data_IF_192324741160
#
_entry.id   IF_192324741160
#
_cell.length_a   1.000
_cell.length_b   1.000
_cell.length_c   1.000
_cell.angle_alpha   90.00
_cell.angle_beta   90.00
_cell.angle_gamma   90.00
#
_symmetry.space_group_name_H-M   'P 1'
#
loop_
_entity.id
_entity.type
_entity.pdbx_description
1 polymer ?
#
# COMPACT_ATOMS: atom_id res chain seq x y z
N UNK A 1 -13.25 11.19 17.11
CA UNK A 1 -12.13 10.01 16.50
C UNK A 1 -11.45 10.68 15.60
N UNK A 2 -10.28 10.68 15.38
CA UNK A 2 -9.14 11.31 14.79
C UNK A 2 -8.83 10.45 13.52
N UNK A 3 -9.19 11.25 12.55
CA UNK A 3 -8.75 10.69 10.70
C UNK A 3 -7.96 11.35 10.13
N UNK A 4 -6.84 10.25 9.87
CA UNK A 4 -5.59 11.12 8.47
C UNK A 4 -5.77 10.95 7.70
N UNK A 5 -6.07 11.72 6.97
CA UNK A 5 -5.96 11.97 5.52
C UNK A 5 -4.31 12.44 5.06
N UNK A 6 -3.64 10.83 3.69
CA UNK A 6 -2.56 10.69 3.56
C UNK A 6 -2.97 11.22 2.22
N UNK A 7 -2.32 12.31 1.71
CA UNK A 7 -2.43 13.31 0.40
C UNK A 7 -1.23 12.81 -0.37
N UNK A 8 -1.16 11.85 -1.66
CA UNK A 8 -0.22 11.34 -2.04
C UNK A 8 0.26 12.58 -3.26
N UNK A 9 -0.58 13.44 -3.44
CA UNK A 9 -0.51 14.51 -4.24
C UNK A 9 0.61 15.60 -4.20
N UNK A 10 1.27 16.48 -4.91
CA UNK A 10 1.74 17.58 -4.66
C UNK A 10 0.72 18.90 -4.61
N UNK A 11 -0.33 18.71 -4.98
CA UNK A 11 -1.25 19.94 -5.86
C UNK A 11 -2.08 20.17 -4.16
N UNK A 12 -2.16 21.97 -4.28
CA UNK A 12 -3.06 22.35 -3.24
C UNK A 12 -4.03 22.24 -3.80
N UNK A 13 -5.49 21.99 -3.28
CA UNK A 13 -6.90 21.43 -3.52
C UNK A 13 -6.79 20.78 -4.89
N UNK A 14 -6.05 19.82 -4.85
CA UNK A 14 -5.80 18.72 -5.89
C UNK A 14 -7.00 17.90 -5.62
N UNK A 15 -7.55 16.73 -6.67
CA UNK A 15 -8.18 15.72 -6.52
C UNK A 15 -8.38 14.84 -5.15
N UNK A 16 -6.58 14.51 -5.20
CA UNK A 16 -6.80 13.58 -3.99
C UNK A 16 -6.90 14.55 -2.91
N UNK A 17 -6.67 15.34 -2.48
CA UNK A 17 -6.53 16.77 -1.16
C UNK A 17 -8.92 16.39 -1.16
N UNK A 18 -9.23 16.69 -2.22
CA UNK A 18 -10.52 17.20 -2.49
C UNK A 18 -11.11 16.26 -1.85
N UNK A 19 -10.65 15.05 -2.73
CA UNK A 19 -11.83 13.47 -1.94
C UNK A 19 -11.56 13.47 -0.58
N UNK A 20 -10.44 13.18 -0.36
CA UNK A 20 -10.15 13.22 1.36
C UNK A 20 -11.43 14.02 2.59
N UNK A 21 -11.15 15.34 1.58
CA UNK A 21 -12.34 16.41 2.25
C UNK A 21 -13.89 16.22 2.34
N UNK A 22 -13.95 15.48 1.16
CA UNK A 22 -15.18 15.35 0.38
C UNK A 22 -15.94 13.89 1.43
N UNK A 23 -14.93 12.91 1.65
CA UNK A 23 -15.51 11.68 2.08
C UNK A 23 -15.55 12.37 3.76
N UNK A 24 -14.53 12.53 4.27
CA UNK A 24 -14.72 13.43 5.20
C UNK A 24 -16.17 14.13 5.68
N UNK A 25 -16.33 15.11 4.95
CA UNK A 25 -17.59 15.72 5.46
C UNK A 25 -19.00 14.81 5.52
N UNK A 26 -18.63 13.52 4.62
CA UNK A 26 -19.97 12.78 4.75
C UNK A 26 -20.06 11.63 5.81
N UNK A 27 -19.07 11.40 6.48
CA UNK A 27 -19.01 10.77 8.26
C UNK A 27 -20.11 11.07 8.65
N UNK A 28 -20.59 10.35 9.61
CA UNK A 28 -21.70 10.83 10.54
C UNK A 28 -21.20 11.06 11.57
N UNK A 29 -19.77 9.95 12.33
CA UNK A 29 -19.29 10.21 13.29
C UNK A 29 -18.34 11.75 13.95
N UNK A 30 -18.26 11.87 14.88
CA UNK A 30 -17.94 12.77 15.28
C UNK A 30 -16.22 13.04 14.95
N UNK A 31 -15.40 13.75 14.59
CA UNK A 31 -14.22 13.17 14.08
C UNK A 31 -13.71 14.62 13.62
N UNK A 32 -11.94 15.17 13.90
CA UNK A 32 -11.14 15.36 13.63
C UNK A 32 -10.21 15.32 12.15
N UNK A 33 -10.34 15.95 11.48
CA UNK A 33 -9.65 15.61 10.01
C UNK A 33 -8.07 16.45 10.39
N UNK A 34 -6.91 15.57 10.32
CA UNK A 34 -6.06 16.14 10.40
C UNK A 34 -5.40 15.15 8.71
N UNK A 35 -4.58 16.59 7.85
CA UNK A 35 -4.12 16.53 6.88
C UNK A 35 -2.32 16.49 6.61
N UNK A 36 -2.00 15.06 6.01
CA UNK A 36 -0.60 15.00 5.88
C UNK A 36 -0.15 14.78 3.96
N UNK A 37 0.22 16.27 3.25
CA UNK A 37 0.65 16.32 2.05
C UNK A 37 2.06 15.25 2.03
N UNK A 38 1.91 14.20 1.85
CA UNK A 38 3.35 13.27 1.58
C UNK A 38 4.15 13.99 0.84
N UNK A 39 4.35 14.36 -0.43
CA UNK A 39 5.39 15.16 -1.54
C UNK A 39 6.08 16.15 -0.43
N UNK A 40 5.43 16.67 0.36
CA UNK A 40 6.44 17.87 1.49
C UNK A 40 7.30 17.07 2.10
N UNK A 41 7.46 15.65 2.79
CA UNK A 41 7.89 15.21 3.62
C UNK A 41 9.33 14.84 3.15
N UNK A 42 10.68 14.91 3.31
CA UNK A 42 11.61 14.06 2.92
C UNK A 42 11.57 12.55 3.47
N UNK A 43 11.04 11.80 2.56
CA UNK A 43 11.33 10.57 2.91
C UNK A 43 12.67 9.76 1.64
N UNK A 44 13.76 9.65 2.25
CA UNK A 44 14.61 8.78 1.72
C UNK A 44 14.44 7.61 1.06
N UNK A 45 15.42 7.44 -0.09
CA UNK A 45 15.26 5.61 -0.27
C UNK A 45 15.75 4.87 1.00
N UNK A 46 15.01 3.46 1.05
CA UNK A 46 15.27 2.44 1.83
C UNK A 46 16.77 2.00 1.00
N UNK A 47 17.57 1.85 1.76
CA UNK A 47 19.14 1.33 1.97
C UNK A 47 18.90 -0.52 1.94
N UNK A 48 18.49 -1.13 2.54
CA UNK A 48 18.17 -2.27 2.89
C UNK A 48 19.21 -2.67 3.41
N UNK A 49 19.48 -2.18 4.80
CA UNK A 49 20.23 -1.93 6.01
C UNK A 49 19.49 -2.97 6.93
N UNK A 50 18.20 -3.57 7.04
CA UNK A 50 17.59 -3.72 8.30
C UNK A 50 17.72 -3.41 9.64
N UNK A 51 18.61 -2.09 9.83
CA UNK A 51 18.22 -1.91 11.07
C UNK A 51 17.45 -1.67 11.81
N UNK A 52 16.32 -1.06 11.18
CA UNK A 52 14.61 -1.10 11.69
C UNK A 52 14.07 -2.37 12.30
N UNK A 53 14.34 -3.63 11.65
CA UNK A 53 14.10 -5.03 12.27
C UNK A 53 15.00 -4.92 13.62
N UNK A 54 16.23 -4.73 13.46
CA UNK A 54 17.49 -5.06 15.06
C UNK A 54 17.05 -4.51 16.12
N UNK A 55 17.16 -2.91 15.72
CA UNK A 55 17.01 -1.60 16.97
C UNK A 55 15.47 -1.13 16.65
N UNK A 56 14.98 -1.41 15.99
CA UNK A 56 13.21 -1.02 16.11
C UNK A 56 13.20 0.30 15.92
N UNK A 57 14.33 1.30 14.96
CA UNK A 57 14.21 2.54 14.01
C UNK A 57 14.95 2.16 12.94
N UNK A 58 14.62 3.39 12.21
CA UNK A 58 15.42 3.47 10.88
C UNK A 58 16.40 4.33 11.25
N UNK A 59 17.83 4.53 10.68
CA UNK A 59 19.01 5.27 10.73
C UNK A 59 19.06 6.07 9.52
N UNK A 60 18.15 6.13 8.70
CA UNK A 60 18.22 7.52 8.22
C UNK A 60 17.35 8.65 8.78
N UNK A 61 18.19 9.93 8.65
CA UNK A 61 17.72 10.90 9.16
C UNK A 61 17.06 11.83 7.97
N UNK A 62 15.48 11.82 8.37
CA UNK A 62 14.15 11.75 7.45
C UNK A 62 13.15 12.22 7.61
N UNK A 63 12.21 12.80 7.41
CA UNK A 63 11.04 12.85 8.10
C UNK A 63 10.01 11.82 8.29
N UNK A 64 10.48 10.30 8.38
CA UNK A 64 9.73 9.26 8.70
C UNK A 64 9.42 9.00 9.82
N UNK A 65 9.64 9.22 11.16
CA UNK A 65 9.13 9.47 12.24
C UNK A 65 7.60 10.31 12.52
N UNK A 66 7.83 11.12 11.53
CA UNK A 66 6.99 12.22 11.98
C UNK A 66 5.46 11.62 11.32
N UNK A 67 5.65 11.02 9.82
CA UNK A 67 4.55 10.38 9.77
C UNK A 67 3.99 9.11 10.17
N UNK A 68 5.10 8.55 10.74
CA UNK A 68 4.86 7.49 11.56
C UNK A 68 3.65 7.65 12.88
N UNK A 69 4.11 8.77 13.97
CA UNK A 69 3.63 9.22 14.72
C UNK A 69 2.41 9.86 14.39
N UNK A 70 1.82 10.25 13.10
CA UNK A 70 0.84 10.87 12.84
C UNK A 70 -0.11 9.47 12.36
N UNK A 71 0.51 8.62 12.35
CA UNK A 71 -0.41 7.21 11.71
C UNK A 71 -0.65 6.77 12.83
N UNK A 72 0.21 6.58 13.71
CA UNK A 72 0.08 6.19 14.96
C UNK A 72 -1.04 6.48 15.98
N UNK A 73 -1.22 7.98 15.67
CA UNK A 73 -2.11 8.72 16.72
C UNK A 73 -3.66 8.88 15.82
N UNK A 74 -3.63 8.64 14.55
CA UNK A 74 -4.92 8.36 14.10
C UNK A 74 -5.89 7.21 14.57
N UNK A 75 -6.85 7.38 14.53
CA UNK A 75 -8.03 6.21 14.68
C UNK A 75 -8.56 5.39 12.99
N UNK A 76 -8.35 5.80 12.20
CA UNK A 76 -8.57 6.07 10.98
C UNK A 76 -8.08 6.29 9.98
N UNK A 77 -7.84 6.16 8.87
CA UNK A 77 -7.03 6.71 7.66
C UNK A 77 -7.94 6.46 6.15
N UNK A 78 -7.23 7.49 5.71
CA UNK A 78 -7.55 7.73 4.05
C UNK A 78 -6.30 7.97 2.90
N UNK A 79 -6.60 7.16 2.52
CA UNK A 79 -4.84 7.47 1.55
C UNK A 79 -5.16 7.46 0.18
N UNK A 80 -4.99 8.85 -0.68
CA UNK A 80 -5.39 9.47 -2.33
C UNK A 80 -4.27 9.67 -2.76
N UNK A 81 -3.56 8.78 -4.23
CA UNK A 81 -2.43 8.72 -4.48
C UNK A 81 -2.93 9.22 -6.21
N UNK A 82 -2.37 10.08 -6.83
CA UNK A 82 -2.59 10.62 -8.42
C UNK A 82 -1.99 9.34 -8.96
N UNK A 83 -2.38 8.85 -10.21
CA UNK A 83 -1.54 7.99 -11.01
C UNK A 83 -0.68 8.91 -11.87
N UNK A 84 0.29 8.51 -12.18
CA UNK A 84 1.36 8.91 -13.23
C UNK A 84 1.97 7.94 -13.81
N UNK A 85 1.87 7.86 -14.44
CA UNK A 85 2.25 6.48 -16.01
C UNK A 85 1.81 5.26 -15.37
N UNK A 86 0.96 5.02 -15.43
CA UNK A 86 -0.18 3.73 -14.86
C UNK A 86 0.34 3.11 -13.33
N UNK A 87 0.85 4.41 -12.79
CA UNK A 87 1.22 3.92 -11.12
C UNK A 87 0.91 4.85 -10.19
N UNK A 88 0.90 4.60 -9.32
CA UNK A 88 0.88 5.49 -8.16
C UNK A 88 2.61 6.80 -7.91
N UNK A 89 2.05 7.54 -7.48
CA UNK A 89 3.47 8.65 -7.51
C UNK A 89 4.91 8.02 -6.57
N UNK A 90 5.71 8.34 -7.13
CA UNK A 90 6.99 7.82 -6.35
C UNK A 90 6.65 7.22 -4.99
N UNK A 91 6.46 8.67 -4.32
CA UNK A 91 7.15 9.25 -2.79
C UNK A 91 5.81 8.14 -2.05
N UNK A 92 4.42 7.26 -2.54
CA UNK A 92 4.00 6.99 -1.82
C UNK A 92 5.09 5.42 -2.12
N UNK A 93 5.68 4.83 -3.15
CA UNK A 93 6.52 3.62 -3.40
C UNK A 93 7.73 4.10 -2.44
N UNK A 94 8.50 4.93 -1.96
CA UNK A 94 9.48 5.53 -1.26
C UNK A 94 9.15 4.98 0.29
N UNK A 95 8.02 5.47 0.51
CA UNK A 95 6.87 5.67 1.76
C UNK A 95 7.30 3.98 2.34
N UNK A 96 6.23 3.02 1.69
CA UNK A 96 6.35 2.09 1.32
C UNK A 96 7.54 0.76 1.14
N UNK A 97 8.94 1.35 0.72
CA UNK A 97 10.20 0.81 1.02
C UNK A 97 10.72 0.80 2.18
N UNK A 98 10.18 1.68 2.73
CA UNK A 98 10.68 1.90 4.14
C UNK A 98 9.38 0.84 5.31
N UNK A 99 8.82 0.59 4.73
CA UNK A 99 7.55 -0.36 5.26
C UNK A 99 7.84 -1.64 6.54
N UNK A 100 9.06 -2.16 6.92
CA UNK A 100 9.98 -2.54 7.82
C UNK A 100 10.16 -1.80 9.27
N UNK A 101 10.17 -0.47 8.89
CA UNK A 101 9.97 0.43 10.17
C UNK A 101 8.77 0.56 10.69
N UNK A 102 7.75 -0.01 10.21
CA UNK A 102 6.35 -0.03 10.64
C UNK A 102 6.26 -0.93 11.54
N UNK A 103 6.63 -2.06 11.64
CA UNK A 103 6.75 -3.11 12.78
C UNK A 103 7.13 -2.92 14.13
N UNK A 104 8.09 -1.98 14.46
CA UNK A 104 8.56 -1.54 15.76
C UNK A 104 7.11 -0.55 16.50
N UNK A 105 6.17 -0.14 15.65
CA UNK A 105 5.24 0.71 15.84
C UNK A 105 3.80 -0.21 15.80
N UNK A 106 3.64 -1.80 15.26
CA UNK A 106 2.75 -2.68 15.18
C UNK A 106 1.32 -2.27 15.90
N UNK A 107 1.60 -2.77 17.47
CA UNK A 107 0.07 -2.36 18.25
C UNK A 107 -0.35 -1.26 18.04
N UNK A 108 -0.16 0.17 17.20
CA UNK A 108 -0.84 1.02 17.04
C UNK A 108 -1.09 1.37 15.82
N UNK A 109 -0.53 0.64 15.20
CA UNK A 109 -0.68 1.06 13.35
C UNK A 109 -1.58 -0.28 12.80
N UNK A 110 -1.74 -1.39 13.46
CA UNK A 110 -1.89 -2.39 12.84
C UNK A 110 -3.72 -2.13 13.55
N UNK A 111 -4.67 -3.24 12.28
CA UNK A 111 -6.32 -2.97 12.75
C UNK A 111 -6.56 -2.13 12.06
N UNK A 112 -6.10 -0.55 12.03
CA UNK A 112 -6.64 0.56 11.68
C UNK A 112 -8.00 0.88 10.70
N UNK A 113 -9.16 0.75 10.71
CA UNK A 113 -9.87 1.13 9.51
C UNK A 113 -9.70 2.10 8.46
N UNK A 114 -9.39 1.43 7.01
CA UNK A 114 -8.45 2.08 6.31
C UNK A 114 -9.53 2.66 4.96
N UNK A 115 -9.30 3.35 4.31
CA UNK A 115 -9.70 3.84 2.80
C UNK A 115 -8.64 4.14 2.09
N UNK A 116 -8.62 3.17 0.84
CA UNK A 116 -7.95 3.67 -0.52
C UNK A 116 -8.86 4.36 -1.57
N UNK A 117 -8.36 5.48 -1.88
CA UNK A 117 -8.29 5.66 -3.20
C UNK A 117 -7.13 6.52 -4.35
N UNK A 118 -7.54 5.46 -5.64
CA UNK A 118 -6.73 5.95 -6.93
C UNK A 118 -7.07 6.72 -7.64
N UNK A 119 -6.48 8.30 -8.17
CA UNK A 119 -7.20 9.36 -8.75
C UNK A 119 -6.40 9.12 -10.29
N UNK A 120 -6.51 8.79 -11.48
CA UNK A 120 -6.37 8.75 -12.66
C UNK A 120 -7.30 10.04 -13.46
N UNK A 121 -6.68 10.65 -14.39
CA UNK A 121 -7.07 11.56 -15.57
C UNK A 121 -7.86 11.46 -16.60
N UNK A 122 -7.58 9.85 -17.31
CA UNK A 122 -8.65 9.33 -18.18
C UNK A 122 -9.01 8.16 -17.72
N UNK A 123 -10.05 7.68 -17.79
CA UNK A 123 -10.80 6.56 -17.35
C UNK A 123 -10.07 5.03 -18.01
N UNK A 124 -9.54 3.65 -17.14
CA UNK A 124 -9.07 2.79 -17.43
C UNK A 124 -7.50 3.30 -17.74
N UNK A 125 -7.07 4.32 -17.58
CA UNK A 125 -5.45 4.95 -17.35
C UNK A 125 -4.95 4.45 -16.03
N UNK A 126 -5.76 4.09 -15.15
CA UNK A 126 -5.13 3.80 -13.27
C UNK A 126 -3.95 2.82 -13.25
N UNK A 127 -3.92 2.12 -14.19
CA UNK A 127 -2.82 0.95 -14.30
C UNK A 127 -2.60 -0.18 -12.56
N UNK A 128 -1.73 0.17 -11.72
CA UNK A 128 -1.99 0.12 -10.96
C UNK A 128 -1.78 0.78 -9.46
N UNK A 129 -2.44 1.53 -9.81
CA UNK A 129 -2.50 2.85 -8.66
C UNK A 129 -3.09 2.56 -7.72
N UNK A 130 -4.16 1.52 -7.84
CA UNK A 130 -5.12 1.38 -6.75
C UNK A 130 -4.20 0.04 -5.78
N UNK A 131 -3.61 -0.73 -6.71
CA UNK A 131 -3.03 -1.78 -5.88
C UNK A 131 -1.84 -1.32 -5.25
N UNK A 132 -1.03 -0.10 -5.59
CA UNK A 132 -0.03 0.05 -4.89
C UNK A 132 -0.76 1.34 -3.74
N UNK A 133 -1.75 1.68 -3.46
CA UNK A 133 -2.15 1.94 -2.45
C UNK A 133 -3.02 1.20 -1.23
N UNK A 134 -3.29 -0.01 -1.82
CA UNK A 134 -3.78 -1.42 -1.00
C UNK A 134 -2.49 -1.93 -0.60
N UNK A 135 -1.49 -1.96 -0.88
CA UNK A 135 0.08 -2.37 -0.81
C UNK A 135 0.54 -1.95 0.38
N UNK A 136 0.14 -0.20 0.31
CA UNK A 136 0.79 0.47 1.22
C UNK A 136 -0.01 0.25 2.49
N UNK A 137 -1.59 -0.02 2.66
CA UNK A 137 -2.32 0.06 3.29
C UNK A 137 -2.27 -1.69 4.07
N UNK A 138 -1.77 -2.50 3.44
CA UNK A 138 -2.06 -4.27 4.02
C UNK A 138 -0.73 -4.19 4.62
N UNK A 139 0.98 -3.17 3.90
CA UNK A 139 2.09 -3.12 4.65
C UNK A 139 1.75 -2.24 6.27
N UNK A 140 0.52 -1.61 6.49
CA UNK A 140 0.60 -0.93 7.52
C UNK A 140 -0.03 -2.32 8.31
N UNK A 141 -0.99 -3.44 8.00
CA UNK A 141 -1.92 -3.73 8.25
C UNK A 141 -2.90 -3.54 8.76
N UNK A 142 -3.74 -2.48 7.97
CA UNK A 142 -4.76 -1.72 8.01
C UNK A 142 -5.96 -2.27 7.46
N UNK A 143 -6.99 -2.45 7.97
CA UNK A 143 -8.40 -2.62 7.94
C UNK A 143 -8.77 -2.00 6.82
N UNK A 144 -9.15 -2.77 5.35
CA UNK A 144 -9.23 -2.02 4.36
C UNK A 144 -10.78 -2.01 4.25
N UNK A 145 -11.11 -1.01 4.75
CA UNK A 145 -12.92 -1.16 4.46
C UNK A 145 -13.39 -1.02 2.78
N UNK A 146 -13.10 -0.29 2.18
CA UNK A 146 -13.15 0.19 0.84
C UNK A 146 -11.53 0.54 0.10
N UNK A 147 -11.37 0.25 -1.08
CA UNK A 147 -10.51 1.08 -2.27
C UNK A 147 -11.24 1.20 -3.52
N UNK A 148 -10.86 2.34 -4.01
CA UNK A 148 -11.47 3.24 -4.96
C UNK A 148 -10.66 3.29 -5.97
N UNK A 149 -11.35 3.15 -7.47
CA UNK A 149 -10.44 4.54 -8.46
C UNK A 149 -11.55 5.29 -8.79
N UNK A 150 -11.14 6.98 -8.29
CA UNK A 150 -11.97 7.68 -9.58
C UNK A 150 -11.28 8.26 -10.12
N UNK A 151 -11.99 9.39 -10.97
CA UNK A 151 -11.49 10.19 -12.54
C UNK A 151 -11.85 11.41 -12.12
N UNK A 152 -10.74 12.15 -12.62
CA UNK A 152 -11.01 13.56 -12.56
C UNK A 152 -9.52 14.35 -13.05
N UNK A 153 -8.87 14.97 -14.27
CA UNK A 153 -7.73 15.46 -14.78
C UNK A 153 -7.52 16.64 -14.16
N UNK A 154 -8.72 17.72 -13.91
CA UNK A 154 -8.41 18.77 -13.84
C UNK A 154 -8.63 19.32 -12.44
N UNK A 155 -8.17 19.92 -11.34
CA UNK A 155 -8.32 20.15 -10.17
C UNK A 155 -10.33 20.78 -9.99
N UNK A 156 -10.55 19.29 -8.95
CA UNK A 156 -11.38 20.18 -8.38
C UNK A 156 -12.66 19.19 -9.40
N UNK A 157 -12.28 18.40 -10.42
CA UNK A 157 -12.84 17.77 -11.31
C UNK A 157 -13.72 16.84 -10.31
N UNK A 158 -12.99 15.55 -9.67
CA UNK A 158 -13.32 14.88 -9.29
C UNK A 158 -14.76 14.76 -7.83
N UNK A 159 -14.72 16.68 -7.45
CA UNK A 159 -16.11 16.59 -6.61
C UNK A 159 -17.08 17.42 -7.45
N UNK A 160 -16.72 17.38 -8.93
CA UNK A 160 -17.86 18.25 -9.78
C UNK A 160 -18.87 16.84 -10.93
N UNK A 161 -17.98 15.66 -10.29
CA UNK A 161 -18.86 14.69 -10.77
C UNK A 161 -19.67 13.69 -10.39
N UNK A 162 -21.08 13.72 -9.97
CA UNK A 162 -22.02 13.21 -9.14
C UNK A 162 -21.94 11.67 -8.99
N UNK A 163 -21.32 10.94 -9.63
CA UNK A 163 -20.81 9.44 -9.88
C UNK A 163 -19.96 9.16 -8.72
N UNK A 164 -18.92 9.92 -9.02
CA UNK A 164 -18.03 10.04 -8.04
C UNK A 164 -18.48 10.49 -6.60
N UNK A 165 -19.45 11.49 -6.41
CA UNK A 165 -19.53 11.85 -4.98
C UNK A 165 -20.96 11.09 -4.45
N UNK A 166 -21.13 10.37 -5.23
CA UNK A 166 -22.21 8.93 -4.68
C UNK A 166 -21.32 7.88 -4.01
N UNK A 167 -19.94 7.82 -4.93
CA UNK A 167 -19.44 6.39 -4.51
C UNK A 167 -18.20 7.14 -3.25
N UNK A 168 -17.80 8.49 -2.81
CA UNK A 168 -17.01 8.99 -2.23
C UNK A 168 -18.55 8.91 -0.54
N UNK A 169 -19.67 8.92 -0.84
CA UNK A 169 -20.43 9.10 0.09
C UNK A 169 -20.49 7.08 0.30
N UNK A 170 -20.43 6.27 -0.27
CA UNK A 170 -20.46 4.60 -0.05
C UNK A 170 -18.73 4.66 0.66
N UNK A 171 -17.84 5.61 0.40
CA UNK A 171 -16.63 4.90 0.91
C UNK A 171 -16.53 5.49 2.31
N UNK A 172 -17.57 6.57 2.42
CA UNK A 172 -17.66 7.16 4.35
C UNK A 172 -18.75 6.37 4.91
N UNK A 173 -19.63 5.59 4.09
CA UNK A 173 -20.35 4.53 4.98
C UNK A 173 -19.56 3.50 5.00
N UNK A 174 -18.74 3.16 4.58
CA UNK A 174 -17.92 1.52 4.39
C UNK A 174 -16.98 2.02 5.90
N UNK A 175 -16.61 3.22 6.21
CA UNK A 175 -15.39 3.47 7.10
C UNK A 175 -15.74 3.30 8.31
N UNK A 176 -17.48 3.53 8.54
CA UNK A 176 -17.93 3.49 9.84
C UNK A 176 -19.05 2.09 9.83
N UNK A 177 -18.70 1.68 8.76
CA UNK A 177 -19.37 0.11 9.14
C UNK A 177 -18.18 -0.97 8.56
N UNK A 178 -18.91 -2.32 8.92
CA UNK A 178 -18.11 -3.42 8.96
C UNK A 178 -17.68 -3.60 7.17
N UNK A 179 -16.38 -3.92 6.89
CA UNK A 179 -16.14 -4.22 5.57
C UNK A 179 -17.16 -5.06 4.89
N UNK A 180 -17.52 -4.33 3.46
CA UNK A 180 -18.50 -5.81 2.73
C UNK A 180 -17.83 -6.70 2.02
N UNK A 181 -17.65 -7.51 2.34
CA UNK A 181 -17.28 -8.92 1.85
C UNK A 181 -17.31 -8.96 0.16
N UNK A 182 -16.82 -8.14 -0.78
CA UNK A 182 -16.72 -7.89 -1.89
C UNK A 182 -16.93 -9.08 -3.05
N UNK A 183 -17.88 -9.74 -3.17
CA UNK A 183 -17.75 -11.04 -4.21
C UNK A 183 -17.10 -10.81 -5.51
N UNK A 184 -16.50 -11.35 -5.74
CA UNK A 184 -15.40 -11.87 -6.96
C UNK A 184 -13.76 -11.07 -6.85
N UNK A 185 -13.20 -11.24 -5.77
CA UNK A 185 -12.05 -10.08 -5.25
C UNK A 185 -11.20 -11.70 -4.66
N UNK A 186 -10.38 -11.66 -4.59
CA UNK A 186 -9.00 -12.70 -3.78
C UNK A 186 -10.00 -13.38 -2.13
N UNK A 187 -10.04 -14.36 -1.93
CA UNK A 187 -10.80 -14.95 -1.04
C UNK A 187 -10.00 -14.68 0.78
N UNK A 188 -8.61 -14.65 0.35
CA UNK A 188 -7.74 -14.56 1.83
C UNK A 188 -7.91 -12.89 1.83
N UNK A 189 -7.18 -11.88 0.80
CA UNK A 189 -7.15 -10.45 1.18
C UNK A 189 -8.03 -9.58 0.83
N UNK A 190 -8.94 -9.96 -0.32
CA UNK A 190 -10.04 -8.87 -0.85
C UNK A 190 -9.28 -8.53 -2.24
N UNK A 191 -8.24 -8.30 -2.50
CA UNK A 191 -7.47 -7.32 -3.54
C UNK A 191 -8.44 -8.43 -4.64
N UNK A 192 -8.39 -7.67 -5.61
CA UNK A 192 -8.94 -7.39 -7.28
C UNK A 192 -8.21 -7.51 -8.60
N UNK A 193 -6.61 -7.68 -8.17
CA UNK A 193 -5.75 -7.47 -9.43
C UNK A 193 -5.23 -8.63 -9.29
N UNK A 194 -4.92 -9.68 -10.13
CA UNK A 194 -4.24 -11.01 -10.63
C UNK A 194 -3.31 -11.07 -11.62
N UNK A 195 -2.38 -11.88 -11.28
CA UNK A 195 -1.22 -12.08 -12.83
C UNK A 195 -1.81 -13.17 -13.29
N UNK A 196 -1.86 -13.25 -14.49
CA UNK A 196 -1.86 -14.91 -14.92
C UNK A 196 -0.54 -15.86 -15.21
N UNK A 197 -0.55 -16.81 -14.62
CA UNK A 197 0.70 -17.28 -14.36
C UNK A 197 0.69 -18.41 -16.12
N UNK A 198 0.28 -19.66 -15.90
CA UNK A 198 -0.33 -20.68 -17.02
C UNK A 198 -1.12 -21.77 -16.47
N UNK A 199 -1.40 -22.10 -17.71
CA UNK A 199 -2.57 -23.09 -17.50
C UNK A 199 -4.02 -22.74 -16.61
N UNK A 200 -4.31 -21.71 -16.90
CA UNK A 200 -5.58 -21.42 -15.56
C UNK A 200 -5.09 -21.06 -14.40
N UNK A 201 -3.59 -21.10 -13.58
CA UNK A 201 -3.60 -20.53 -13.04
C UNK A 201 -3.33 -18.90 -12.59
N UNK A 202 -3.63 -18.10 -11.48
CA UNK A 202 -3.35 -17.03 -11.46
C UNK A 202 -2.62 -16.31 -9.82
N UNK A 203 -2.06 -15.41 -9.82
CA UNK A 203 -1.81 -14.72 -8.41
C UNK A 203 -2.01 -13.78 -7.79
N UNK A 204 -2.64 -13.27 -6.68
CA UNK A 204 -2.90 -12.11 -6.31
C UNK A 204 -2.34 -11.24 -6.31
N UNK A 205 -2.09 -10.26 -6.81
CA UNK A 205 -0.99 -9.65 -6.25
C UNK A 205 -0.93 -8.62 -5.06
N UNK A 206 -1.80 -8.62 -4.73
CA UNK A 206 -1.51 -7.72 -2.80
C UNK A 206 -1.34 -9.00 -1.93
N UNK A 207 -1.77 -9.96 -2.04
CA UNK A 207 -0.75 -11.13 -0.92
C UNK A 207 -0.26 -12.29 -1.37
N UNK A 208 0.06 -12.61 -3.01
CA UNK A 208 0.82 -13.02 -3.38
C UNK A 208 0.42 -14.68 -3.81
N UNK A 209 -0.76 -14.79 -3.16
CA UNK A 209 -1.39 -16.22 -3.05
C UNK A 209 -1.36 -16.69 -4.49
N UNK A 210 -1.54 -18.11 -4.43
CA UNK A 210 -2.05 -18.95 -5.97
C UNK A 210 -3.25 -20.00 -5.39
N UNK A 211 -3.52 -19.64 -7.21
CA UNK A 211 -4.96 -20.27 -7.09
C UNK A 211 -5.08 -20.97 -8.80
N UNK A 212 -6.38 -20.48 -8.92
CA UNK A 212 -7.23 -21.14 -10.68
C UNK A 212 -8.27 -20.15 -10.36
N UNK A 213 -8.17 -19.32 -11.86
CA UNK A 213 -9.16 -18.85 -12.50
C UNK A 213 -10.35 -19.78 -13.32
N UNK A 214 -11.16 -19.93 -13.21
CA UNK A 214 -12.49 -20.74 -13.93
C UNK A 214 -13.55 -19.79 -14.47
N UNK A 215 -13.26 -19.53 -15.54
CA UNK A 215 -14.73 -19.25 -16.18
C UNK A 215 -16.25 -20.05 -16.48
N UNK A 216 -17.62 -19.78 -16.11
CA UNK A 216 -18.67 -20.05 -16.18
C UNK A 216 -19.63 -19.26 -16.77
N UNK A 217 -20.86 -19.69 -16.89
CA UNK A 217 -21.71 -19.16 -16.77
C UNK A 217 -22.17 -17.77 -16.02
N UNK A 218 -21.89 -17.57 -15.16
CA UNK A 218 -22.16 -16.67 -14.14
C UNK A 218 -20.54 -15.73 -13.78
N UNK A 219 -19.90 -15.90 -14.57
CA UNK A 219 -18.47 -15.26 -14.82
C UNK A 219 -17.38 -16.12 -14.55
N UNK A 220 -16.36 -15.58 -13.72
CA UNK A 220 -15.30 -16.27 -13.63
C UNK A 220 -14.90 -15.85 -11.77
N UNK A 221 -14.54 -17.74 -11.53
CA UNK A 221 -14.71 -17.99 -9.71
C UNK A 221 -13.20 -17.74 -9.85
N UNK A 222 -12.71 -17.84 -8.73
CA UNK A 222 -11.12 -17.71 -8.06
C UNK A 222 -11.39 -18.70 -7.03
N UNK A 223 -10.40 -20.06 -7.02
CA UNK A 223 -10.28 -20.34 -6.23
C UNK A 223 -8.52 -20.32 -5.55
N UNK A 224 -8.07 -19.65 -4.73
CA UNK A 224 -6.90 -19.14 -4.11
C UNK A 224 -6.91 -19.67 -2.85
N UNK A 225 -5.80 -20.27 -2.79
CA UNK A 225 -5.04 -21.05 -1.35
C UNK A 225 -4.42 -20.21 -0.39
N UNK A 226 -4.24 -20.04 1.09
CA UNK A 226 -2.91 -19.48 1.58
C UNK A 226 -1.74 -20.27 0.87
N UNK A 227 -0.52 -19.69 1.20
CA UNK A 227 0.73 -20.77 0.70
C UNK A 227 1.24 -20.78 1.49
N UNK A 228 1.22 -20.21 3.22
CA UNK A 228 1.82 -20.45 4.09
C UNK A 228 3.16 -19.25 4.21
N UNK A 229 3.51 -18.22 3.21
CA UNK A 229 4.42 -16.97 3.34
C UNK A 229 4.02 -16.06 3.01
N UNK A 230 2.40 -16.11 3.60
CA UNK A 230 1.99 -14.59 3.57
C UNK A 230 2.81 -13.53 4.21
N UNK A 231 2.67 -11.86 3.83
CA UNK A 231 3.49 -10.76 4.29
C UNK A 231 2.53 -9.70 4.77
N UNK A 232 0.93 -9.93 4.76
CA UNK A 232 0.00 -9.01 5.03
C UNK A 232 -0.84 -9.14 5.18
N UNK A 233 -1.28 -10.50 6.00
CA UNK A 233 -2.70 -11.11 6.38
C UNK A 233 -2.69 -10.88 7.61
N UNK A 234 -1.87 -10.83 8.86
CA UNK A 234 -2.19 -10.68 9.78
C UNK A 234 -0.99 -10.69 10.62
N UNK A 235 -0.94 -9.76 11.90
CA UNK A 235 0.03 -9.17 13.20
C UNK A 235 1.25 -10.49 12.95
N UNK A 236 0.68 -11.96 13.15
CA UNK A 236 1.49 -13.01 13.53
C UNK A 236 2.44 -13.69 12.35
N UNK A 237 1.68 -13.56 10.97
CA UNK A 237 2.22 -13.71 9.69
C UNK A 237 3.53 -12.16 9.60
N UNK A 238 2.68 -11.43 9.84
CA UNK A 238 4.24 -9.69 10.06
C UNK A 238 5.77 -10.11 10.42
N UNK A 239 5.13 -10.56 11.56
CA UNK A 239 6.35 -10.77 12.75
C UNK A 239 6.76 -12.16 12.24
N UNK A 240 6.78 -12.87 11.80
CA UNK A 240 7.03 -13.90 11.21
C UNK A 240 7.84 -13.56 10.16
N UNK A 241 7.36 -12.85 9.16
CA UNK A 241 8.37 -12.42 7.99
C UNK A 241 9.53 -11.67 8.29
N UNK A 242 9.12 -10.71 9.74
CA UNK A 242 10.14 -10.22 10.13
C UNK A 242 11.52 -11.00 11.17
N UNK A 243 10.99 -12.58 11.70
CA UNK A 243 12.23 -13.53 11.92
C UNK A 243 12.61 -13.58 10.74
N UNK A 244 11.98 -14.16 9.71
CA UNK A 244 12.73 -15.28 8.45
C UNK A 244 13.86 -13.76 8.13
N UNK A 245 13.40 -12.57 8.01
CA UNK A 245 14.42 -11.71 7.28
C UNK A 245 15.74 -11.80 8.54
N UNK A 246 15.33 -11.85 9.41
CA UNK A 246 16.58 -11.48 10.89
C UNK A 246 17.39 -13.01 10.22
N UNK A 247 16.84 -14.10 9.97
CA UNK A 247 17.64 -15.08 9.81
C UNK A 247 18.27 -15.23 8.23
N UNK A 248 17.77 -14.15 7.62
CA UNK A 248 18.66 -14.28 6.20
C UNK A 248 20.41 -13.71 6.68
N UNK A 249 20.11 -12.86 7.12
CA UNK A 249 21.58 -11.74 7.93
C UNK A 249 22.42 -13.37 8.39
N UNK A 250 22.05 -14.43 9.01
CA UNK A 250 22.32 -15.52 9.75
C UNK A 250 23.08 -16.55 8.40
N UNK A 251 22.16 -16.65 7.67
CA UNK A 251 22.49 -17.58 6.52
C UNK A 251 23.61 -16.76 5.57
N UNK A 252 23.03 -15.80 5.42
CA UNK A 252 24.01 -14.90 4.38
C UNK A 252 25.71 -15.20 4.54
N UNK A 253 25.74 -14.77 6.56
CA UNK A 253 27.07 -15.42 6.84
C UNK A 253 27.56 -16.58 6.80
N UNK A 254 26.70 -17.50 6.80
CA UNK A 254 26.97 -18.51 6.79
C UNK A 254 27.70 -19.31 5.30
N UNK A 255 26.57 -18.81 4.00
CA UNK A 255 26.91 -19.10 2.79
C UNK A 255 27.99 -18.12 2.32
N UNK A 256 28.56 -16.73 2.72
CA UNK A 256 29.49 -15.78 2.47
C UNK A 256 30.49 -16.47 1.72
N UNK A 257 31.52 -17.16 2.07
CA UNK A 257 32.40 -17.41 1.43
C UNK A 257 32.53 -18.07 -0.24
N UNK A 258 31.08 -18.85 -0.04
CA UNK A 258 30.43 -19.41 -1.34
C UNK A 258 29.77 -18.43 -2.44
N UNK A 259 29.14 -17.50 -2.02
CA UNK A 259 27.84 -17.07 -2.76
C UNK A 259 29.37 -15.72 -3.14
N UNK A 260 30.71 -15.13 -2.57
CA UNK A 260 31.33 -14.36 -3.08
C UNK A 260 31.85 -15.19 -4.00
N UNK A 261 32.67 -16.25 -3.81
CA UNK A 261 33.49 -17.20 -4.66
C UNK A 261 32.78 -16.94 -6.44
N UNK A 262 30.73 -17.36 -5.94
CA UNK A 262 30.53 -17.19 -7.39
C UNK A 262 30.06 -16.04 -8.03
N UNK A 263 30.33 -14.81 -7.46
CA UNK A 263 30.39 -13.17 -7.66
C UNK A 263 31.70 -12.95 -8.18
N UNK A 264 32.65 -13.59 -7.85
CA UNK A 264 34.13 -13.07 -8.27
C UNK A 264 34.19 -12.90 -10.16
N UNK A 265 33.83 -13.82 -10.78
CA UNK A 265 33.78 -13.64 -12.03
C UNK A 265 33.17 -12.54 -12.80
N UNK A 266 32.25 -11.66 -11.98
CA UNK A 266 31.14 -10.52 -12.48
C UNK A 266 31.73 -9.05 -11.95
N UNK A 267 33.04 -9.28 -11.04
CA UNK A 267 33.39 -8.04 -10.44
C UNK A 267 33.65 -7.02 -10.77
N UNK A 268 34.96 -7.16 -12.34
CA UNK A 268 35.23 -6.27 -13.09
C UNK A 268 34.66 -6.40 -14.73
N UNK A 269 33.43 -6.75 -14.42
CA UNK A 269 32.54 -6.83 -15.72
C UNK A 269 31.70 -5.83 -15.65
N UNK A 270 31.75 -4.64 -16.93
CA UNK A 270 30.99 -4.06 -16.98
C UNK A 270 31.26 -2.12 -16.61
N UNK A 271 31.30 -1.32 -17.39
CA UNK A 271 31.57 0.16 -16.89
C UNK A 271 30.69 0.81 -16.50
N UNK A 272 30.50 1.58 -15.02
CA UNK A 272 29.86 1.98 -14.11
C UNK A 272 29.74 3.59 -14.63
N UNK A 273 28.61 3.95 -15.16
CA UNK A 273 28.60 5.40 -15.32
C UNK A 273 27.94 5.76 -13.65
N UNK A 274 29.14 7.06 -13.26
CA UNK A 274 28.70 7.15 -12.18
C UNK A 274 28.07 9.03 -12.16
N UNK A 275 27.69 9.58 -10.75
CA UNK A 275 26.63 10.81 -11.27
C UNK A 275 27.78 11.88 -10.92
N UNK A 276 27.70 12.73 -11.71
CA UNK A 276 28.47 13.92 -11.44
C UNK A 276 28.53 15.28 -10.47
#
# INVERSE_FOLDING_TARGET
MNLLGLVCSPRRLGNCELLIKEVSTRLTTPHHLKLLRLPRFDIRPCNACYACLEEGQCRLEDDLPILLDAMCEADALIVAAPTYFLGPRATLKALLDRGLSFYSRGEALWGKPALGAALAGIPGKEGYTKLGVESFLKCLLADIRASEVFYGALPGEVIRDEANLTRMGELAAALEGEGSESAGFCPVCGGDTFRFLSAGRIRCMLCSNEGEARGGPDGVSFSIREGGHEIFTDPDVALRHADWLRGMKERFKAEKRELLTLCKPYKDLGEWIEPK
#
